data_IF_434165383538
#
_entry.id   IF_434165383538
#
_cell.length_a   1.000
_cell.length_b   1.000
_cell.length_c   1.000
_cell.angle_alpha   90.00
_cell.angle_beta   90.00
_cell.angle_gamma   90.00
#
_symmetry.space_group_name_H-M   'P 1'
#
loop_
_entity.id
_entity.type
_entity.pdbx_description
1 polymer ?
#
# COMPACT_ATOMS: atom_id res chain seq x y z
N UNK A 1 19.85 21.55 2.33
CA UNK A 1 19.77 20.68 3.21
C UNK A 1 20.58 19.29 3.29
N UNK A 2 21.73 19.69 4.14
CA UNK A 2 22.24 18.42 3.74
C UNK A 2 21.76 16.78 3.94
N UNK A 3 22.03 16.58 3.08
CA UNK A 3 21.61 15.13 2.47
C UNK A 3 22.91 14.06 3.26
N UNK A 4 22.67 12.82 4.23
CA UNK A 4 23.92 12.07 4.70
C UNK A 4 23.19 10.66 4.43
N UNK A 5 23.69 9.67 4.73
CA UNK A 5 23.52 8.02 4.04
C UNK A 5 22.70 7.99 5.49
N UNK A 6 21.45 6.80 4.82
CA UNK A 6 20.89 6.24 5.80
C UNK A 6 21.06 5.40 6.74
N UNK A 7 22.40 4.23 6.35
CA UNK A 7 23.40 3.67 6.89
C UNK A 7 24.49 4.29 7.05
N UNK A 8 24.82 4.53 8.37
CA UNK A 8 26.01 5.27 8.88
C UNK A 8 27.05 4.93 8.48
N UNK A 9 26.76 3.66 8.48
CA UNK A 9 28.39 2.70 8.66
C UNK A 9 28.99 2.98 6.77
N UNK A 10 28.20 3.64 6.18
CA UNK A 10 28.68 3.30 4.85
C UNK A 10 29.26 5.08 4.66
N UNK A 11 30.88 5.34 3.85
CA UNK A 11 31.40 6.66 3.80
C UNK A 11 31.16 6.39 2.21
N UNK A 12 30.07 6.31 1.59
CA UNK A 12 30.45 6.47 0.40
C UNK A 12 29.61 7.20 -0.27
N UNK A 13 30.07 7.97 -1.15
CA UNK A 13 29.36 9.52 -1.97
C UNK A 13 28.18 9.08 -2.93
N UNK A 14 28.62 7.96 -3.08
CA UNK A 14 27.38 7.76 -4.12
C UNK A 14 26.35 6.64 -3.58
N UNK A 15 26.01 6.58 -2.04
CA UNK A 15 25.00 5.44 -1.73
C UNK A 15 23.76 6.29 -2.33
N UNK A 16 22.99 5.43 -2.70
CA UNK A 16 21.76 5.62 -3.26
C UNK A 16 20.80 6.46 -2.23
N UNK A 17 20.68 5.31 -1.22
CA UNK A 17 19.65 5.49 -0.40
C UNK A 17 20.20 7.27 0.92
N UNK A 18 19.85 8.48 0.69
CA UNK A 18 19.83 9.13 1.99
C UNK A 18 18.91 9.95 2.27
N UNK A 19 18.91 10.60 3.42
CA UNK A 19 18.10 11.13 4.70
C UNK A 19 18.61 12.41 5.19
N UNK A 20 17.49 13.98 4.91
CA UNK A 20 18.03 15.25 5.32
C UNK A 20 18.62 14.60 6.88
N UNK A 21 19.56 14.71 7.05
CA UNK A 21 20.71 15.58 8.23
C UNK A 21 18.93 15.89 9.27
N UNK A 22 18.89 15.63 10.43
CA UNK A 22 17.84 16.17 10.97
C UNK A 22 17.69 17.80 11.45
N UNK A 23 16.92 18.36 11.68
CA UNK A 23 16.93 19.59 11.79
C UNK A 23 15.76 20.20 12.85
N UNK A 24 16.80 20.09 14.04
CA UNK A 24 16.00 20.57 15.19
C UNK A 24 15.93 21.97 16.56
N UNK A 25 14.56 22.76 16.87
CA UNK A 25 15.00 23.61 17.49
C UNK A 25 14.26 23.63 18.87
N UNK A 26 14.72 24.64 19.82
CA UNK A 26 14.43 24.46 21.16
C UNK A 26 13.16 25.35 21.52
N UNK A 27 12.45 25.49 21.56
CA UNK A 27 11.46 26.36 21.98
C UNK A 27 10.75 26.38 23.35
N UNK A 28 11.48 27.24 24.17
CA UNK A 28 11.44 27.14 26.06
C UNK A 28 11.68 25.93 26.26
N UNK A 29 11.26 24.87 26.51
CA UNK A 29 11.41 23.06 27.25
C UNK A 29 10.87 22.41 26.64
N UNK A 30 10.44 22.58 25.08
CA UNK A 30 10.47 21.59 24.34
C UNK A 30 11.30 21.25 22.99
N UNK A 31 12.07 20.57 22.45
CA UNK A 31 12.76 20.21 21.67
C UNK A 31 11.51 20.08 20.08
N UNK A 32 11.65 20.47 18.90
CA UNK A 32 10.75 20.51 18.16
C UNK A 32 11.43 19.69 16.86
N UNK A 33 11.40 19.20 16.41
CA UNK A 33 12.04 18.28 14.91
C UNK A 33 11.07 18.59 13.79
N UNK A 34 11.77 20.14 13.29
CA UNK A 34 11.04 20.61 12.16
C UNK A 34 10.84 19.51 10.91
N UNK A 35 11.93 18.33 10.51
CA UNK A 35 12.13 17.97 8.98
C UNK A 35 11.59 16.70 9.54
N UNK A 36 10.93 16.06 10.50
CA UNK A 36 10.62 14.52 11.11
C UNK A 36 10.08 14.19 9.69
N UNK A 37 9.01 14.80 9.30
CA UNK A 37 8.31 14.24 7.78
C UNK A 37 9.33 13.86 6.49
N UNK A 38 10.24 14.75 6.39
CA UNK A 38 11.17 14.74 4.81
C UNK A 38 11.81 13.04 5.65
N UNK A 39 12.55 13.04 6.32
CA UNK A 39 13.43 11.73 7.29
C UNK A 39 12.56 10.75 7.06
N UNK A 40 11.20 10.98 8.20
CA UNK A 40 10.45 9.37 7.74
C UNK A 40 9.51 9.02 5.90
N UNK A 41 9.94 10.00 5.16
CA UNK A 41 9.37 9.92 3.69
C UNK A 41 11.08 8.71 3.46
N UNK A 42 12.12 9.47 3.52
CA UNK A 42 13.03 8.65 3.23
C UNK A 42 13.55 7.15 3.94
N UNK A 43 13.03 7.07 4.89
CA UNK A 43 12.95 5.57 5.36
C UNK A 43 11.94 4.98 5.70
N UNK A 44 11.11 5.16 4.61
CA UNK A 44 10.04 4.38 4.59
C UNK A 44 8.87 4.54 6.19
N UNK A 45 9.00 4.89 6.88
CA UNK A 45 8.22 4.63 8.52
C UNK A 45 7.16 5.84 8.51
N UNK A 46 6.73 5.55 9.57
CA UNK A 46 5.81 7.26 10.24
C UNK A 46 6.45 8.15 10.79
N UNK A 47 6.29 9.23 10.62
CA UNK A 47 6.93 10.19 11.46
C UNK A 47 6.33 10.10 13.15
N UNK A 48 5.00 9.64 13.26
CA UNK A 48 5.07 9.15 14.64
C UNK A 48 5.88 7.83 15.22
N UNK A 49 5.93 6.98 14.54
CA UNK A 49 6.42 6.08 14.72
C UNK A 49 8.11 6.35 15.51
N UNK A 50 8.86 6.84 14.74
CA UNK A 50 9.89 7.74 15.18
C UNK A 50 10.00 8.55 16.21
N UNK A 51 9.35 9.70 16.26
CA UNK A 51 9.28 9.94 17.52
C UNK A 51 8.88 9.36 18.63
N UNK A 52 7.66 8.51 18.68
CA UNK A 52 7.59 7.79 19.75
C UNK A 52 8.79 6.52 20.17
N UNK A 53 9.56 6.45 19.44
CA UNK A 53 11.25 5.88 19.26
C UNK A 53 11.74 6.79 20.38
N UNK A 54 11.80 8.03 19.50
CA UNK A 54 12.90 8.83 20.40
C UNK A 54 12.19 8.97 21.62
N UNK A 55 11.28 9.44 21.96
CA UNK A 55 10.52 9.50 23.44
C UNK A 55 10.83 8.66 24.14
N UNK A 56 11.02 6.81 23.40
CA UNK A 56 11.19 5.87 24.32
C UNK A 56 12.46 5.67 24.84
N UNK A 57 13.37 6.50 23.95
CA UNK A 57 14.72 6.19 24.06
C UNK A 57 15.70 7.00 24.78
N UNK A 58 14.75 8.20 25.58
CA UNK A 58 15.33 9.77 25.72
C UNK A 58 14.55 9.52 26.90
N UNK A 59 13.43 8.88 27.33
CA UNK A 59 13.12 9.00 28.56
C UNK A 59 11.86 9.99 28.82
N UNK A 60 11.34 10.76 27.65
CA UNK A 60 10.39 11.98 27.43
C UNK A 60 9.45 11.58 26.92
N UNK A 61 8.53 13.06 27.34
CA UNK A 61 7.32 12.89 26.37
C UNK A 61 7.07 13.19 24.99
N UNK A 62 6.28 12.50 24.38
CA UNK A 62 6.07 13.13 22.78
C UNK A 62 5.43 13.90 23.11
N UNK A 63 5.14 14.93 21.62
CA UNK A 63 3.84 15.79 21.40
C UNK A 63 3.58 15.99 20.27
N UNK A 64 2.21 15.96 19.36
CA UNK A 64 2.13 16.12 18.17
C UNK A 64 0.92 17.18 17.77
N UNK A 65 1.29 18.26 17.50
CA UNK A 65 0.60 19.27 17.31
C UNK A 65 0.54 20.01 15.92
N UNK A 66 -0.56 20.37 15.70
CA UNK A 66 -0.70 21.31 13.81
C UNK A 66 0.65 20.86 13.08
N UNK A 67 0.84 19.61 12.71
CA UNK A 67 1.78 18.91 12.20
C UNK A 67 3.33 19.09 12.46
N UNK A 68 3.00 19.50 13.97
CA UNK A 68 4.51 20.25 14.42
C UNK A 68 4.72 18.44 15.59
N UNK A 69 6.05 18.27 15.68
CA UNK A 69 6.42 17.09 16.47
C UNK A 69 7.51 17.13 17.19
N UNK A 70 7.28 17.29 18.80
CA UNK A 70 7.77 17.93 19.93
C UNK A 70 8.42 16.44 20.90
N UNK A 71 9.69 17.04 21.44
CA UNK A 71 9.92 15.88 22.98
C UNK A 71 10.14 17.15 23.69
N UNK A 72 9.41 16.78 24.82
CA UNK A 72 9.29 17.50 26.37
C UNK A 72 11.12 17.61 26.65
N UNK A 73 11.85 18.04 26.87
CA UNK A 73 13.20 18.61 27.16
C UNK A 73 13.93 19.55 26.31
N UNK A 74 15.50 19.39 26.57
CA UNK A 74 16.40 19.80 25.84
C UNK A 74 17.06 19.06 24.93
N UNK A 75 16.90 18.57 23.95
CA UNK A 75 18.24 17.89 23.05
C UNK A 75 18.45 18.32 21.69
N UNK A 76 20.02 18.32 21.63
CA UNK A 76 20.70 19.00 20.54
C UNK A 76 20.22 17.81 19.26
N UNK A 77 20.80 18.74 17.99
CA UNK A 77 20.50 17.90 16.92
C UNK A 77 21.37 16.62 16.68
N UNK A 78 22.14 16.22 17.25
CA UNK A 78 23.44 15.73 17.23
C UNK A 78 22.37 13.98 18.25
N UNK A 79 22.41 14.25 19.48
CA UNK A 79 21.57 13.76 20.17
C UNK A 79 20.70 12.94 18.91
N UNK A 80 19.56 13.94 18.58
CA UNK A 80 18.47 13.62 17.87
C UNK A 80 18.84 12.74 17.10
N UNK A 81 19.79 12.95 16.23
CA UNK A 81 20.44 12.13 14.83
C UNK A 81 20.91 10.84 15.36
N UNK A 82 21.64 10.69 16.66
CA UNK A 82 22.02 9.37 16.94
C UNK A 82 21.13 8.48 17.17
N UNK A 83 20.04 8.98 17.70
CA UNK A 83 19.00 8.00 18.26
C UNK A 83 18.20 7.89 16.97
N UNK A 84 18.10 8.82 15.64
CA UNK A 84 17.35 8.36 14.96
C UNK A 84 18.19 6.79 13.65
N UNK A 85 19.59 7.05 13.84
CA UNK A 85 20.03 6.10 13.37
C UNK A 85 20.21 4.53 14.21
N UNK A 86 19.77 5.03 15.92
CA UNK A 86 19.51 3.67 16.62
C UNK A 86 17.87 2.86 15.82
N UNK A 87 17.33 4.15 15.65
CA UNK A 87 15.71 3.47 15.15
C UNK A 87 16.21 2.85 13.74
N UNK A 88 17.21 3.16 12.73
CA UNK A 88 17.30 2.68 11.27
C UNK A 88 17.90 1.39 11.87
N UNK A 89 18.65 1.30 12.50
CA UNK A 89 19.56 0.07 12.54
C UNK A 89 18.34 -0.93 13.28
N UNK A 90 18.17 -0.38 14.01
CA UNK A 90 16.97 -1.74 14.76
C UNK A 90 15.85 -2.40 14.16
N UNK A 91 15.00 -1.33 13.55
CA UNK A 91 13.72 -1.24 12.89
C UNK A 91 13.52 -1.26 11.34
N UNK A 92 14.58 -0.66 10.56
CA UNK A 92 14.45 0.02 9.06
C UNK A 92 15.51 -0.89 8.09
N UNK A 93 16.98 -0.89 8.78
CA UNK A 93 17.80 -1.41 8.14
C UNK A 93 17.40 -3.35 7.50
N UNK A 94 17.27 -4.08 6.45
CA UNK A 94 17.20 -5.40 7.15
C UNK A 94 19.00 -6.00 7.63
N UNK A 95 19.00 -6.79 8.43
CA UNK A 95 19.89 -7.56 9.13
C UNK A 95 20.72 -8.53 8.63
N UNK A 96 20.22 -8.69 6.96
CA UNK A 96 21.31 -9.54 6.37
C UNK A 96 21.67 -9.03 5.17
N UNK A 97 21.11 -7.78 4.36
CA UNK A 97 21.91 -7.05 3.39
C UNK A 97 21.84 -5.70 3.57
N UNK A 98 21.78 -5.18 4.65
CA UNK A 98 21.70 -3.68 5.03
C UNK A 98 20.65 -2.24 4.22
N UNK A 99 19.84 -3.22 3.37
CA UNK A 99 19.10 -2.48 2.36
C UNK A 99 18.09 -1.32 3.17
N UNK A 100 18.12 -0.43 3.22
CA UNK A 100 16.66 0.33 4.03
C UNK A 100 14.93 0.01 3.56
N UNK A 101 14.86 -0.75 2.55
CA UNK A 101 13.17 -0.73 1.56
C UNK A 101 13.05 -2.32 2.47
N UNK A 102 12.52 -2.08 3.44
CA UNK A 102 11.92 -3.12 4.17
C UNK A 102 10.36 -3.29 4.86
N UNK A 103 9.53 -3.39 5.16
CA UNK A 103 8.37 -3.84 5.48
C UNK A 103 8.31 -4.95 6.74
N UNK A 104 7.17 -3.81 7.71
CA UNK A 104 6.45 -4.20 8.80
C UNK A 104 5.74 -5.41 8.10
N UNK A 105 5.62 -6.84 8.88
CA UNK A 105 4.69 -7.96 8.83
C UNK A 105 4.46 -8.47 10.22
N UNK A 106 3.22 -7.93 10.69
CA UNK A 106 2.31 -8.30 11.77
C UNK A 106 1.36 -9.32 12.08
N UNK A 107 1.80 -10.26 12.79
CA UNK A 107 0.71 -11.53 13.22
C UNK A 107 0.45 -11.58 14.17
N UNK A 108 -0.40 -11.33 14.92
CA UNK A 108 -0.75 -11.12 16.46
C UNK A 108 0.16 -9.91 16.91
N UNK A 109 0.82 -10.52 17.99
CA UNK A 109 1.38 -9.34 18.70
C UNK A 109 3.25 -9.88 17.88
N UNK A 110 3.45 -10.73 17.66
CA UNK A 110 4.57 -10.84 16.59
C UNK A 110 4.80 -9.41 15.56
N UNK A 111 5.85 -9.20 15.62
CA UNK A 111 6.31 -8.14 14.44
C UNK A 111 7.23 -8.67 13.80
N UNK A 112 7.29 -8.63 12.62
CA UNK A 112 8.38 -9.10 11.59
C UNK A 112 8.52 -8.33 10.47
N UNK A 113 9.98 -8.55 10.33
CA UNK A 113 10.82 -7.57 9.14
C UNK A 113 10.67 -8.00 8.13
N UNK A 114 9.94 -7.65 6.47
CA UNK A 114 10.69 -8.55 5.06
C UNK A 114 11.36 -7.30 4.70
N UNK A 115 12.24 -7.72 4.09
CA UNK A 115 13.23 -7.14 3.02
C UNK A 115 12.77 -7.07 1.52
N UNK A 116 12.67 -6.19 0.68
CA UNK A 116 12.11 -6.07 -0.46
C UNK A 116 13.21 -6.21 -1.81
N UNK A 117 14.80 -6.26 -1.29
CA UNK A 117 15.29 -6.17 -1.98
C UNK A 117 16.20 -7.72 -2.44
N UNK A 118 16.17 -8.45 -0.79
CA UNK A 118 16.57 -9.47 -0.89
C UNK A 118 15.92 -10.92 -0.06
N UNK A 119 14.77 -10.45 0.20
CA UNK A 119 13.54 -11.44 0.73
C UNK A 119 13.66 -12.17 2.09
N UNK A 120 14.66 -11.47 2.78
CA UNK A 120 14.84 -11.90 3.91
C UNK A 120 13.48 -11.46 5.24
N UNK A 121 13.23 -12.80 5.85
CA UNK A 121 11.89 -12.57 7.12
C UNK A 121 12.55 -12.42 8.10
N UNK A 122 12.65 -11.47 8.91
CA UNK A 122 13.20 -11.72 10.41
C UNK A 122 12.14 -11.56 11.50
N UNK A 123 11.73 -11.95 12.42
CA UNK A 123 11.35 -11.98 13.43
C UNK A 123 11.77 -11.01 14.41
N UNK A 124 11.30 -9.73 14.87
CA UNK A 124 11.93 -8.76 15.60
C UNK A 124 11.83 -9.39 17.27
N UNK A 125 13.20 -9.34 17.64
CA UNK A 125 13.16 -9.83 19.06
C UNK A 125 11.92 -8.52 19.94
N UNK A 126 11.82 -9.21 21.00
CA UNK A 126 10.84 -8.32 22.55
C UNK A 126 11.61 -7.73 22.58
N UNK A 127 10.65 -6.61 22.45
CA UNK A 127 10.96 -4.99 23.27
C UNK A 127 9.75 -4.58 23.60
N UNK A 128 9.69 -3.74 24.77
CA UNK A 128 8.87 -2.41 25.12
C UNK A 128 8.29 -1.46 24.14
N UNK A 129 8.68 -1.29 23.35
CA UNK A 129 8.91 -0.48 21.97
C UNK A 129 8.10 -0.86 21.07
N UNK A 130 8.10 -2.39 20.59
CA UNK A 130 7.27 -3.24 19.89
C UNK A 130 5.85 -2.99 19.93
N UNK A 131 5.35 -2.92 21.59
CA UNK A 131 3.84 -2.59 21.55
C UNK A 131 3.26 -1.53 21.04
N UNK A 132 4.08 -0.77 20.64
CA UNK A 132 4.30 1.04 20.27
C UNK A 132 3.43 0.82 18.98
N UNK A 133 5.06 -0.24 18.15
CA UNK A 133 4.61 -0.53 16.38
C UNK A 133 2.98 -1.25 16.33
N UNK A 134 2.77 -2.10 17.26
CA UNK A 134 1.57 -2.84 17.01
C UNK A 134 0.62 -1.59 17.03
N UNK A 135 0.34 -0.65 18.21
CA UNK A 135 -0.83 0.17 18.23
C UNK A 135 -0.51 0.98 17.37
N UNK A 136 0.27 1.64 16.54
CA UNK A 136 0.24 2.50 15.16
C UNK A 136 0.15 1.85 13.66
N UNK A 137 -0.64 0.63 13.90
CA UNK A 137 -0.78 0.10 12.44
C UNK A 137 0.04 0.12 12.08
N UNK A 138 1.56 0.17 12.02
CA UNK A 138 2.57 0.43 10.93
C UNK A 138 2.95 -0.65 9.95
N UNK A 139 1.82 -1.78 10.05
CA UNK A 139 1.96 -2.38 8.71
C UNK A 139 0.93 -2.38 7.45
N UNK A 140 0.43 -0.89 7.98
CA UNK A 140 -0.67 -0.45 6.95
C UNK A 140 -0.37 1.11 6.83
N UNK A 141 1.08 1.04 6.18
CA UNK A 141 1.02 2.22 5.32
C UNK A 141 0.09 2.77 4.56
N UNK A 142 -0.92 3.60 5.02
CA UNK A 142 -1.68 4.09 4.10
C UNK A 142 -1.26 5.46 3.10
N UNK A 143 -0.22 4.80 2.51
CA UNK A 143 0.38 5.52 0.82
C UNK A 143 -0.75 5.09 0.24
N UNK A 144 -1.57 6.42 -0.25
CA UNK A 144 -2.23 5.88 -1.49
C UNK A 144 -1.61 5.19 -2.86
N UNK A 145 -0.52 6.08 -3.06
CA UNK A 145 0.75 5.52 -4.31
C UNK A 145 1.73 4.46 -3.90
N UNK A 146 1.85 4.22 -2.46
CA UNK A 146 2.79 3.02 -2.54
C UNK A 146 1.98 1.68 -1.54
N UNK A 147 0.27 1.80 -1.21
CA UNK A 147 -0.09 0.07 -0.98
C UNK A 147 -0.31 -0.14 -2.30
N UNK A 148 0.52 -0.69 -3.26
CA UNK A 148 0.91 -1.37 -4.87
C UNK A 148 1.70 -2.54 -4.44
N UNK A 149 1.47 -2.92 -3.07
CA UNK A 149 0.67 -4.50 -3.55
C UNK A 149 -0.78 -3.81 -3.48
N UNK A 150 -0.73 -3.38 -5.04
CA UNK A 150 -1.99 -3.33 -5.72
C UNK A 150 -2.82 -4.82 -6.10
N UNK A 151 -4.03 -5.01 -5.64
CA UNK A 151 -4.25 -6.52 -6.09
C UNK A 151 -3.74 -7.09 -7.56
N UNK A 152 -3.58 -6.46 -8.25
CA UNK A 152 -2.00 -6.91 -9.30
C UNK A 152 -1.41 -7.45 -8.89
N UNK A 153 -0.44 -6.85 -7.55
CA UNK A 153 0.51 -7.66 -7.45
C UNK A 153 0.14 -8.95 -6.88
N UNK A 154 -0.62 -8.67 -5.84
CA UNK A 154 -1.22 -10.23 -5.13
C UNK A 154 -1.89 -11.22 -6.82
N UNK A 155 -2.09 -10.44 -7.96
CA UNK A 155 -2.72 -11.53 -8.53
C UNK A 155 -1.48 -12.10 -9.12
N UNK A 156 -0.47 -11.60 -9.15
CA UNK A 156 0.82 -12.21 -9.83
C UNK A 156 1.66 -13.02 -9.01
N UNK A 157 1.93 -12.93 -8.32
CA UNK A 157 2.36 -14.11 -7.60
C UNK A 157 1.91 -15.71 -6.59
N UNK A 158 0.78 -15.41 -6.76
CA UNK A 158 0.17 -16.68 -6.07
C UNK A 158 -0.45 -17.32 -7.38
N UNK A 159 -0.35 -18.65 -7.08
CA UNK A 159 -1.29 -20.42 -8.49
C UNK A 159 -2.44 -19.82 -8.25
N UNK A 160 -3.35 -19.72 -6.35
CA UNK A 160 -4.25 -19.80 -6.66
C UNK A 160 -4.99 -18.59 -5.74
N UNK A 161 -5.08 -17.34 -6.83
CA UNK A 161 -5.24 -15.87 -6.77
C UNK A 161 -6.73 -15.45 -6.01
N UNK A 162 -7.50 -16.79 -6.24
CA UNK A 162 -8.93 -16.24 -6.14
C UNK A 162 -9.46 -16.17 -4.24
N UNK A 163 -8.59 -17.15 -3.94
CA UNK A 163 -8.68 -17.48 -2.32
C UNK A 163 -8.21 -16.14 -1.75
N UNK A 164 -6.81 -15.82 -1.86
CA UNK A 164 -6.10 -15.17 -1.25
C UNK A 164 -6.87 -13.61 -2.05
N UNK A 165 -7.58 -13.25 -2.77
CA UNK A 165 -8.14 -11.82 -2.96
C UNK A 165 -9.36 -11.72 -2.35
N UNK A 166 -10.18 -12.70 -1.78
CA UNK A 166 -11.36 -13.20 -1.39
C UNK A 166 -11.32 -13.02 0.12
N UNK A 167 -10.04 -13.32 1.02
CA UNK A 167 -9.74 -12.94 2.07
C UNK A 167 -9.11 -11.71 2.35
N UNK A 168 -8.57 -11.01 1.37
CA UNK A 168 -8.06 -9.82 1.65
C UNK A 168 -8.87 -8.79 1.12
N UNK A 169 -10.23 -9.03 1.04
CA UNK A 169 -11.47 -8.38 0.31
C UNK A 169 -12.28 -8.43 1.81
N UNK A 170 -12.62 -9.35 2.39
CA UNK A 170 -13.09 -9.52 3.81
C UNK A 170 -12.37 -8.98 5.36
N UNK A 171 -10.73 -8.96 5.22
CA UNK A 171 -10.36 -8.70 6.30
C UNK A 171 -10.03 -6.94 5.91
N UNK A 172 -10.13 -5.93 4.70
CA UNK A 172 -9.75 -5.16 4.11
C UNK A 172 -11.35 -4.35 4.38
N UNK A 173 -12.48 -4.39 4.55
CA UNK A 173 -13.78 -4.00 4.55
C UNK A 173 -14.15 -3.29 3.01
N UNK A 174 -13.60 -3.38 1.81
CA UNK A 174 -13.28 -2.46 0.83
C UNK A 174 -14.46 -2.42 0.49
N UNK A 175 -14.82 -1.88 -0.01
CA UNK A 175 -16.45 -1.00 -0.58
C UNK A 175 -16.41 -1.88 -2.35
N UNK A 176 -17.68 -2.48 -2.65
CA UNK A 176 -17.83 -2.77 -3.89
C UNK A 176 -17.46 -1.78 -4.89
N UNK A 177 -17.49 -0.40 -4.87
CA UNK A 177 -16.79 0.51 -6.00
C UNK A 177 -14.98 -0.09 -5.58
N UNK A 178 -14.40 0.18 -4.51
CA UNK A 178 -12.67 0.09 -4.17
C UNK A 178 -12.54 -1.18 -4.76
N UNK A 179 -13.48 -2.85 -5.49
CA UNK A 179 -13.20 -3.90 -5.90
C UNK A 179 -13.02 -2.98 -6.89
N UNK A 180 -14.13 -2.73 -7.94
CA UNK A 180 -14.55 -2.42 -9.26
C UNK A 180 -13.39 -1.37 -9.86
N UNK A 181 -12.86 -0.54 -8.82
CA UNK A 181 -11.57 0.46 -8.94
C UNK A 181 -10.74 -0.38 -9.38
N UNK A 182 -9.94 -1.05 -8.25
CA UNK A 182 -9.01 -2.21 -8.71
C UNK A 182 -9.14 -3.08 -9.74
N UNK A 183 -10.05 -3.51 -10.30
CA UNK A 183 -10.23 -4.21 -11.56
C UNK A 183 -10.07 -3.87 -12.55
N UNK A 184 -10.44 -2.26 -12.80
CA UNK A 184 -10.12 -1.39 -13.90
C UNK A 184 -8.92 -0.92 -14.04
N UNK A 185 -7.91 -1.32 -13.10
CA UNK A 185 -6.44 -1.49 -12.78
C UNK A 185 -5.40 -2.91 -13.13
N UNK A 186 -6.39 -3.82 -13.10
CA UNK A 186 -5.94 -5.17 -13.17
C UNK A 186 -5.85 -5.16 -14.88
N UNK A 187 -6.88 -5.01 -15.87
CA UNK A 187 -6.91 -5.23 -17.03
C UNK A 187 -7.11 -6.90 -17.36
N UNK A 188 -7.85 -7.05 -16.33
CA UNK A 188 -7.88 -9.13 -16.40
C UNK A 188 -9.02 -9.36 -15.59
N UNK A 189 -10.52 -9.34 -15.75
CA UNK A 189 -11.43 -10.26 -15.45
C UNK A 189 -11.33 -11.47 -14.78
N UNK A 190 -10.41 -12.10 -15.02
CA UNK A 190 -10.90 -13.44 -14.63
C UNK A 190 -10.50 -13.81 -13.38
N UNK A 191 -9.55 -12.96 -12.89
CA UNK A 191 -9.32 -12.98 -11.19
C UNK A 191 -10.21 -13.09 -10.45
N UNK A 192 -10.86 -12.11 -10.25
CA UNK A 192 -12.02 -11.77 -9.83
C UNK A 192 -13.19 -12.34 -10.15
N UNK A 193 -13.38 -13.40 -10.54
CA UNK A 193 -14.61 -14.56 -10.79
C UNK A 193 -15.19 -14.38 -9.03
N UNK A 194 -14.60 -15.62 -8.40
CA UNK A 194 -14.53 -15.72 -6.87
C UNK A 194 -15.32 -14.16 -6.38
N UNK A 195 -15.32 -13.05 -6.56
CA UNK A 195 -15.68 -12.04 -5.72
C UNK A 195 -16.86 -11.64 -6.13
N UNK A 196 -17.41 -11.58 -7.98
CA UNK A 196 -18.39 -11.25 -8.61
C UNK A 196 -19.87 -12.31 -7.74
N UNK A 197 -19.28 -13.91 -7.47
CA UNK A 197 -19.97 -14.74 -6.60
C UNK A 197 -20.46 -14.42 -5.55
N UNK A 198 -19.57 -13.08 -5.06
CA UNK A 198 -20.51 -12.48 -3.63
C UNK A 198 -20.75 -11.58 -3.55
N UNK A 199 -20.85 -10.44 -5.56
CA UNK A 199 -21.83 -9.48 -4.94
C UNK A 199 -23.40 -10.06 -5.62
N UNK A 200 -24.15 -9.25 -4.79
CA UNK A 200 -25.88 -9.61 -4.97
C UNK A 200 -26.05 -8.79 -6.48
N UNK A 201 -25.64 -7.93 -6.60
CA UNK A 201 -26.43 -7.27 -7.98
C UNK A 201 -25.28 -7.53 -8.95
N UNK A 202 -25.84 -8.42 -9.78
CA UNK A 202 -25.04 -8.85 -10.84
C UNK A 202 -25.50 -7.70 -12.36
N UNK A 203 -26.32 -6.80 -12.19
CA UNK A 203 -26.62 -5.50 -13.54
C UNK A 203 -24.83 -4.47 -13.38
N UNK A 204 -25.01 -4.12 -11.88
CA UNK A 204 -23.56 -3.42 -11.83
C UNK A 204 -22.52 -3.97 -12.08
N UNK A 205 -22.16 -5.14 -12.02
CA UNK A 205 -21.40 -5.94 -12.31
C UNK A 205 -21.01 -5.56 -14.02
N UNK A 206 -21.79 -5.64 -14.73
CA UNK A 206 -21.85 -5.17 -16.22
C UNK A 206 -21.80 -3.88 -16.60
N UNK A 207 -22.48 -3.57 -15.95
CA UNK A 207 -22.27 -1.74 -15.85
C UNK A 207 -20.87 -1.06 -15.79
N UNK A 208 -20.21 -1.42 -14.51
CA UNK A 208 -18.75 -1.44 -14.50
C UNK A 208 -17.83 -1.91 -15.47
N UNK A 209 -18.38 -3.38 -15.46
CA UNK A 209 -17.38 -3.80 -16.84
C UNK A 209 -17.41 -3.07 -18.28
N UNK A 210 -18.51 -2.57 -18.63
CA UNK A 210 -18.97 -1.64 -19.65
C UNK A 210 -18.01 -0.51 -19.38
N UNK A 211 -18.38 0.36 -18.59
CA UNK A 211 -17.29 1.69 -18.51
C UNK A 211 -16.22 1.28 -18.72
N UNK A 212 -15.41 0.19 -18.49
CA UNK A 212 -13.90 0.12 -18.19
C UNK A 212 -13.75 -0.68 -19.85
N UNK A 213 -14.47 -1.63 -20.58
CA UNK A 213 -14.50 -1.43 -22.04
C UNK A 213 -14.68 0.40 -22.67
N UNK A 214 -15.54 1.03 -22.38
CA UNK A 214 -15.13 2.05 -22.75
C UNK A 214 -14.29 2.90 -23.22
N UNK A 215 -13.51 2.84 -21.92
CA UNK A 215 -12.00 3.61 -21.48
C UNK A 215 -11.28 2.69 -22.37
N UNK A 216 -11.46 1.44 -22.41
CA UNK A 216 -9.93 0.98 -23.07
C UNK A 216 -10.05 -0.02 -24.40
N UNK A 217 -8.88 0.31 -25.14
CA UNK A 217 -9.54 0.23 -26.32
C UNK A 217 -10.55 -1.01 -26.78
N UNK A 218 -11.72 -0.16 -27.21
CA UNK A 218 -12.79 -0.97 -27.21
C UNK A 218 -12.94 -2.03 -28.24
N UNK A 219 -12.38 -2.64 -28.91
CA UNK A 219 -12.71 -3.40 -30.29
C UNK A 219 -11.83 -4.91 -29.67
N UNK A 220 -10.36 -4.80 -29.13
CA UNK A 220 -9.88 -5.54 -28.94
C UNK A 220 -10.50 -6.67 -27.54
N UNK A 221 -10.98 -5.76 -26.36
CA UNK A 221 -11.36 -5.85 -25.38
C UNK A 221 -12.71 -6.37 -25.36
N UNK A 222 -13.33 -5.97 -25.72
CA UNK A 222 -14.81 -6.08 -25.86
C UNK A 222 -14.96 -7.66 -25.91
N UNK A 223 -14.19 -8.15 -26.84
CA UNK A 223 -14.57 -9.85 -27.41
C UNK A 223 -14.05 -10.67 -26.15
N UNK A 224 -12.93 -10.51 -25.22
CA UNK A 224 -12.32 -11.01 -24.46
C UNK A 224 -12.75 -11.21 -23.30
N UNK A 225 -13.58 -9.71 -22.80
CA UNK A 225 -14.62 -9.80 -21.31
C UNK A 225 -15.85 -10.28 -21.88
N UNK A 226 -16.41 -10.04 -23.08
CA UNK A 226 -17.30 -10.86 -23.60
C UNK A 226 -17.49 -12.25 -22.83
N UNK A 227 -16.41 -12.97 -23.81
CA UNK A 227 -16.14 -14.56 -23.21
C UNK A 227 -16.02 -14.46 -21.75
N UNK A 228 -15.26 -13.93 -20.72
CA UNK A 228 -15.14 -14.43 -19.54
C UNK A 228 -16.29 -13.83 -19.05
N UNK A 229 -17.18 -12.52 -19.27
CA UNK A 229 -18.55 -12.50 -18.76
C UNK A 229 -19.23 -13.66 -18.94
N UNK A 230 -19.59 -14.65 -19.89
CA UNK A 230 -20.40 -15.70 -19.86
C UNK A 230 -19.87 -17.15 -19.01
N UNK A 231 -18.59 -17.06 -19.07
CA UNK A 231 -18.02 -17.99 -18.29
C UNK A 231 -18.25 -17.67 -16.79
N UNK A 232 -18.55 -16.58 -16.30
CA UNK A 232 -19.01 -15.93 -14.73
C UNK A 232 -20.42 -16.42 -14.85
N UNK A 233 -21.30 -15.53 -15.76
CA UNK A 233 -22.89 -15.64 -15.28
C UNK A 233 -23.44 -16.45 -15.91
N UNK A 234 -23.70 -16.46 -17.00
CA UNK A 234 -23.77 -17.39 -18.35
C UNK A 234 -24.46 -16.87 -19.88
N UNK A 235 -24.61 -17.23 -21.22
CA UNK A 235 -24.55 -16.69 -21.96
C UNK A 235 -26.05 -15.96 -22.03
N UNK A 236 -27.08 -16.40 -21.44
CA UNK A 236 -28.36 -15.96 -21.78
C UNK A 236 -28.42 -13.96 -20.95
N UNK A 237 -28.35 -14.27 -19.90
CA UNK A 237 -27.86 -12.94 -18.93
C UNK A 237 -27.00 -11.82 -19.15
N UNK A 238 -26.05 -12.01 -19.98
CA UNK A 238 -24.85 -11.34 -20.59
C UNK A 238 -25.65 -11.00 -21.93
N UNK A 239 -26.19 -11.84 -22.35
CA UNK A 239 -26.89 -11.68 -24.39
C UNK A 239 -28.07 -10.51 -23.70
N UNK A 240 -29.16 -11.13 -22.59
CA UNK A 240 -29.65 -10.20 -22.37
C UNK A 240 -29.96 -8.50 -21.70
N UNK A 241 -28.29 -8.35 -21.07
CA UNK A 241 -28.02 -6.71 -20.98
C UNK A 241 -27.29 -6.17 -22.10
N UNK A 242 -26.36 -6.94 -23.12
CA UNK A 242 -25.66 -5.77 -23.87
C UNK A 242 -26.51 -5.46 -25.21
N UNK A 243 -27.93 -6.87 -25.75
CA UNK A 243 -28.62 -6.58 -26.53
C UNK A 243 -29.73 -5.80 -26.27
N UNK A 244 -30.60 -5.92 -25.19
CA UNK A 244 -31.57 -5.37 -24.70
C UNK A 244 -31.53 -3.45 -24.61
N UNK A 245 -32.28 -3.17 -25.48
CA UNK A 245 -32.71 -1.69 -25.65
C UNK A 245 -33.08 -0.84 -24.70
N UNK A 246 -31.95 -0.97 -23.40
CA UNK A 246 -31.95 0.11 -22.58
C UNK A 246 -31.29 1.56 -23.06
N UNK A 247 -32.20 2.75 -22.51
CA UNK A 247 -32.09 4.31 -23.20
C UNK A 247 -30.08 4.78 -22.99
N UNK A 248 -29.35 3.29 -22.70
CA UNK A 248 -27.76 4.10 -22.87
C UNK A 248 -27.11 3.91 -24.13
N UNK A 249 -27.02 5.13 -24.75
CA UNK A 249 -25.86 4.89 -26.20
C UNK A 249 -24.61 4.75 -25.53
N UNK A 250 -24.89 3.54 -26.25
CA UNK A 250 -23.57 2.51 -26.49
C UNK A 250 -22.44 3.51 -27.47
N UNK A 251 -21.11 2.88 -27.33
CA UNK A 251 -20.66 3.40 -28.28
C UNK A 251 -20.83 2.38 -29.76
N UNK A 252 -20.96 2.68 -31.29
CA UNK A 252 -20.93 2.15 -32.31
C UNK A 252 -19.93 1.10 -31.97
N UNK A 253 -18.51 0.66 -31.74
CA UNK A 253 -17.83 -0.17 -32.27
C UNK A 253 -17.88 -1.57 -31.25
N UNK A 254 -18.31 -1.10 -29.54
CA UNK A 254 -19.18 -1.73 -28.50
C UNK A 254 -20.14 -2.75 -29.15
N UNK A 255 -21.48 -1.90 -29.73
CA UNK A 255 -22.62 -2.64 -30.69
C UNK A 255 -22.37 -3.67 -31.54
N UNK A 256 -21.47 -3.40 -32.27
CA UNK A 256 -20.80 -4.06 -33.71
C UNK A 256 -20.08 -5.52 -33.31
N UNK A 257 -19.30 -5.18 -31.98
CA UNK A 257 -18.60 -6.55 -31.31
C UNK A 257 -19.46 -7.53 -30.65
N UNK A 258 -20.46 -6.80 -29.74
CA UNK A 258 -21.53 -7.62 -29.39
C UNK A 258 -22.78 -8.32 -29.76
N UNK A 259 -22.71 -7.48 -31.18
CA UNK A 259 -23.65 -8.09 -32.42
C UNK A 259 -22.35 -9.45 -32.88
N UNK A 260 -21.53 -8.94 -33.28
CA UNK A 260 -20.85 -10.16 -33.62
C UNK A 260 -20.29 -11.33 -32.86
N UNK A 261 -20.26 -11.24 -31.59
CA UNK A 261 -20.28 -12.13 -30.44
C UNK A 261 -20.85 -13.25 -30.45
N UNK A 262 -22.83 -13.05 -29.96
CA UNK A 262 -23.66 -13.37 -30.28
C UNK A 262 -24.69 -13.99 -30.71
N UNK A 263 -24.04 -13.47 -32.29
CA UNK A 263 -24.76 -14.23 -33.75
C UNK A 263 -23.47 -14.99 -34.61
#
# INVERSE_FOLDING_TARGET
>A
MLLIPVNRKLNDPFYRYKMPSVEVTVESNKTVIKNILNISKSIYRSPNLILKYLSYKLGCKDLQANQKYFLQGHFTNKQIQSYIYDFIDEYVLCKKCNNPETEFVIDGEKISRRCLSCGAFLTQSESKFNKTILKTNEGEFNDKNYKKLSLVGLINEHQDNQKVLLEFFKNNKLSIDDVFNELIKSKDLIYFKGIFDQISDKNRILEEVEKMIEKFDRCQFTRKYLKVLVEIFNEEFVRNYFESKSNKKRHPLIKKEVKLFFN
#
